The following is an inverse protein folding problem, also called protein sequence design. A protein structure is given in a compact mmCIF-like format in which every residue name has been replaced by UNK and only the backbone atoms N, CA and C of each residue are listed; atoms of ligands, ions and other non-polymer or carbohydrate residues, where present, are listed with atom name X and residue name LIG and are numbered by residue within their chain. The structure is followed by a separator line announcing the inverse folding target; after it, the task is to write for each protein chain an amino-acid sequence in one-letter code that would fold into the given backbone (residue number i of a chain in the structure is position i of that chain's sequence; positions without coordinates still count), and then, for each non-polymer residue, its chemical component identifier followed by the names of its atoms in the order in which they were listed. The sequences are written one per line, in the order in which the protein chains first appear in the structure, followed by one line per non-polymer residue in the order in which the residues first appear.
data_IF_643626442074
#
_entry.id   IF_643626442074
#
_cell.length_a   1.000
_cell.length_b   1.000
_cell.length_c   1.000
_cell.angle_alpha   90.00
_cell.angle_beta   90.00
_cell.angle_gamma   90.00
#
_symmetry.space_group_name_H-M   'P 1'
#
loop_
_entity.id
_entity.type
_entity.pdbx_description
1 polymer ?
#
# COMPACT_ATOMS: atom_id res chain seq x y z
N UNK A 1 -0.63 16.49 -13.27
CA UNK A 1 -0.15 16.29 -11.55
C UNK A 1 0.14 17.07 -10.50
N UNK A 2 -0.36 16.96 -9.53
CA UNK A 2 -0.35 18.25 -8.70
C UNK A 2 1.33 17.86 -7.83
N UNK A 3 1.98 18.84 -7.48
CA UNK A 3 3.13 18.69 -6.77
C UNK A 3 2.92 17.93 -5.89
N UNK A 4 2.06 17.94 -4.64
CA UNK A 4 1.84 17.77 -3.28
C UNK A 4 1.81 15.87 -3.78
N UNK A 5 0.73 15.76 -5.17
CA UNK A 5 0.94 13.98 -5.04
C UNK A 5 2.21 13.53 -5.22
N UNK A 6 2.97 14.16 -6.09
CA UNK A 6 4.65 13.74 -6.63
C UNK A 6 5.47 13.69 -5.59
N UNK A 7 5.28 14.62 -4.33
CA UNK A 7 6.11 14.89 -3.62
C UNK A 7 5.73 13.75 -2.61
N UNK A 8 4.71 12.84 -2.20
CA UNK A 8 3.90 12.06 -1.43
C UNK A 8 4.04 10.72 -2.08
N UNK A 9 4.17 10.52 -3.33
CA UNK A 9 4.52 9.20 -4.25
C UNK A 9 6.34 8.83 -4.24
N UNK A 10 7.19 10.25 -4.16
CA UNK A 10 8.51 9.99 -4.16
C UNK A 10 8.58 9.41 -2.46
N UNK A 11 8.19 10.26 -1.54
CA UNK A 11 8.65 10.35 0.04
C UNK A 11 8.22 8.68 0.05
N UNK A 12 6.75 8.12 0.33
CA UNK A 12 6.44 6.70 0.20
C UNK A 12 7.42 5.79 -0.64
N UNK A 13 7.81 6.24 -1.61
CA UNK A 13 8.72 4.51 -2.70
C UNK A 13 9.96 5.20 -1.85
N UNK A 14 10.61 6.08 -1.56
CA UNK A 14 12.01 6.40 -0.42
C UNK A 14 12.03 5.53 0.55
N UNK A 15 10.74 5.62 0.99
CA UNK A 15 10.64 5.15 2.74
C UNK A 15 10.50 3.79 2.38
N UNK A 16 9.69 3.04 1.47
CA UNK A 16 9.63 1.35 1.20
C UNK A 16 11.06 0.97 0.59
N UNK A 17 11.57 1.77 -0.18
CA UNK A 17 13.00 1.31 -0.53
C UNK A 17 14.01 1.40 1.06
N UNK A 18 13.87 2.63 1.78
CA UNK A 18 14.53 2.29 2.16
C UNK A 18 14.75 1.24 3.76
N UNK A 19 13.55 0.96 3.85
CA UNK A 19 12.78 -0.41 4.61
C UNK A 19 13.25 -1.57 3.72
N UNK A 20 13.24 -1.53 2.77
CA UNK A 20 13.57 -2.97 2.43
C UNK A 20 14.67 -3.38 2.33
N UNK A 21 15.86 -1.76 2.06
CA UNK A 21 17.29 -2.23 2.11
C UNK A 21 17.54 -2.24 3.58
N UNK A 22 17.10 -1.86 4.44
CA UNK A 22 17.41 -2.57 5.99
C UNK A 22 16.94 -3.59 6.43
N UNK A 23 15.90 -4.91 5.56
CA UNK A 23 15.86 -6.37 6.04
C UNK A 23 17.15 -6.60 6.09
N UNK A 24 18.12 -6.89 4.80
CA UNK A 24 18.78 -7.80 4.94
C UNK A 24 19.48 -7.63 6.05
N UNK A 25 20.05 -6.77 6.68
CA UNK A 25 20.62 -6.20 7.72
C UNK A 25 20.16 -6.88 9.19
N UNK A 26 19.19 -7.07 9.35
CA UNK A 26 18.05 -7.26 10.28
C UNK A 26 18.01 -9.13 10.40
N UNK A 27 17.89 -9.78 8.79
CA UNK A 27 17.92 -10.90 8.76
C UNK A 27 19.37 -11.75 9.28
N UNK A 28 20.48 -10.50 8.64
CA UNK A 28 21.98 -11.37 9.46
C UNK A 28 21.96 -10.87 10.49
N UNK A 29 21.43 -10.62 11.26
CA UNK A 29 21.93 -10.07 12.98
C UNK A 29 20.88 -11.51 13.71
N UNK A 30 19.84 -12.24 13.08
CA UNK A 30 19.21 -12.92 14.27
C UNK A 30 19.05 -14.56 12.83
N UNK A 31 18.93 -15.54 14.13
CA UNK A 31 19.16 -17.07 13.70
C UNK A 31 17.41 -17.21 13.10
N UNK A 32 17.00 -16.72 12.16
CA UNK A 32 15.51 -16.80 11.32
C UNK A 32 15.40 -17.84 10.33
N UNK A 33 14.71 -18.45 10.41
CA UNK A 33 14.73 -19.89 9.00
C UNK A 33 14.71 -19.06 7.64
N UNK A 34 15.46 -19.50 6.46
CA UNK A 34 15.75 -18.64 5.61
C UNK A 34 14.57 -18.54 4.68
N UNK A 35 13.64 -19.15 5.13
CA UNK A 35 12.12 -18.60 4.14
C UNK A 35 11.40 -17.57 5.15
N UNK A 36 11.31 -17.11 6.33
CA UNK A 36 10.82 -16.08 7.22
C UNK A 36 11.09 -15.22 6.32
N UNK A 37 12.28 -14.42 5.89
CA UNK A 37 12.80 -13.53 5.18
C UNK A 37 12.20 -13.27 3.94
N UNK A 38 11.68 -14.41 3.11
CA UNK A 38 11.27 -14.61 1.76
C UNK A 38 10.16 -13.95 1.98
N UNK A 39 8.75 -14.47 2.82
CA UNK A 39 7.66 -14.65 3.14
C UNK A 39 7.50 -13.30 3.64
N UNK A 40 8.06 -12.70 4.50
CA UNK A 40 7.74 -11.32 5.07
C UNK A 40 8.15 -9.98 3.74
N UNK A 41 9.31 -10.46 3.14
CA UNK A 41 9.75 -8.98 2.07
C UNK A 41 8.12 -9.45 1.03
N UNK A 42 7.74 -10.88 0.52
CA UNK A 42 6.62 -10.64 -0.40
C UNK A 42 5.32 -10.17 -0.03
N UNK A 43 5.08 -10.23 1.43
CA UNK A 43 4.06 -9.72 2.22
C UNK A 43 3.76 -8.38 1.92
N UNK A 44 4.94 -7.62 2.66
CA UNK A 44 5.51 -6.29 2.37
C UNK A 44 5.41 -5.46 1.04
N UNK A 45 5.55 -6.65 -0.18
CA UNK A 45 5.81 -6.10 -1.23
C UNK A 45 4.04 -6.18 -1.71
N UNK A 46 3.39 -7.00 -1.19
CA UNK A 46 1.64 -7.51 -1.80
C UNK A 46 1.15 -5.73 -1.27
N UNK A 47 1.41 -5.91 0.34
CA UNK A 47 0.81 -4.54 1.15
C UNK A 47 0.79 -3.67 0.39
N UNK A 48 2.06 -3.13 0.17
CA UNK A 48 2.23 -1.69 -0.60
C UNK A 48 1.84 -1.40 -2.23
N UNK A 49 1.54 -2.99 -2.95
CA UNK A 49 0.77 -3.01 -3.95
C UNK A 49 -0.58 -2.72 -3.95
N UNK A 50 -1.20 -2.94 -2.75
CA UNK A 50 -2.54 -3.06 -2.63
C UNK A 50 -2.58 -1.57 -1.70
N UNK A 51 -1.50 -1.02 -1.05
CA UNK A 51 -2.17 0.04 -0.70
C UNK A 51 -1.78 1.39 -1.35
N UNK A 52 -0.92 0.93 -2.89
CA UNK A 52 -0.73 1.92 -4.10
C UNK A 52 -2.22 2.26 -4.83
N UNK A 53 -2.95 0.30 -5.43
CA UNK A 53 -4.16 0.37 -5.62
C UNK A 53 -5.54 0.84 -4.71
N UNK A 54 -5.29 1.34 -3.39
CA UNK A 54 -5.97 1.83 -2.39
C UNK A 54 -6.54 3.20 -3.04
N UNK A 55 -5.18 3.92 -3.23
CA UNK A 55 -5.01 5.10 -3.72
C UNK A 55 -5.99 5.72 -4.50
N UNK A 56 -6.88 6.81 -4.14
CA UNK A 56 -7.94 7.16 -5.00
C UNK A 56 -7.14 8.17 -6.37
N UNK A 57 -6.31 8.24 -6.67
CA UNK A 57 -5.49 8.63 -7.43
C UNK A 57 -5.17 7.94 -9.01
N UNK A 58 -5.06 6.55 -8.20
CA UNK A 58 -4.94 5.12 -9.13
C UNK A 58 -6.41 4.79 -9.79
N UNK A 59 -7.10 4.99 -8.58
CA UNK A 59 -8.64 4.75 -8.77
C UNK A 59 -9.15 5.60 -10.06
N UNK A 60 -9.17 6.86 -10.00
CA UNK A 60 -9.17 8.16 -11.09
C UNK A 60 -8.93 7.66 -12.44
N UNK A 61 -7.56 7.11 -12.45
CA UNK A 61 -6.83 6.84 -13.94
C UNK A 61 -7.46 5.27 -14.48
N UNK A 62 -8.18 4.59 -13.61
CA UNK A 62 -8.27 2.93 -14.21
C UNK A 62 -9.30 3.51 -15.07
N UNK A 63 -9.78 2.49 -16.13
CA UNK A 63 -11.04 2.63 -16.77
C UNK A 63 -11.81 1.96 -15.95
N UNK A 64 -13.25 2.34 -16.19
CA UNK A 64 -14.61 2.48 -15.38
C UNK A 64 -15.00 0.62 -15.24
N UNK A 65 -14.52 0.03 -15.69
CA UNK A 65 -14.67 -1.17 -15.61
C UNK A 65 -13.71 -2.33 -14.79
N UNK A 66 -12.55 -1.21 -14.24
CA UNK A 66 -11.36 -1.66 -13.23
C UNK A 66 -11.13 -0.84 -11.99
N UNK A 67 -12.40 0.01 -11.52
CA UNK A 67 -12.51 0.41 -10.49
C UNK A 67 -13.32 0.08 -9.21
N UNK A 68 -12.22 0.11 -8.45
CA UNK A 68 -12.59 -0.32 -6.94
C UNK A 68 -14.63 0.09 -7.17
N UNK A 69 -15.38 -0.85 -6.44
CA UNK A 69 -16.87 -0.87 -6.53
C UNK A 69 -16.81 0.19 -5.22
N UNK A 70 -17.64 1.14 -4.99
CA UNK A 70 -17.91 1.84 -3.57
C UNK A 70 -18.20 1.54 -2.39
N UNK A 71 -17.56 1.74 -1.79
CA UNK A 71 -17.91 0.21 -0.80
C UNK A 71 -19.52 0.51 0.16
N UNK A 72 -20.30 -0.66 0.28
CA UNK A 72 -21.22 -0.60 0.46
C UNK A 72 -21.97 -0.13 1.96
N UNK A 73 -20.77 -0.75 2.74
CA UNK A 73 -20.65 -0.45 4.24
C UNK A 73 -20.49 1.21 4.36
N UNK A 74 -19.63 2.01 3.82
CA UNK A 74 -19.35 3.24 3.93
C UNK A 74 -20.55 3.95 3.17
N UNK A 75 -21.17 3.16 2.41
CA UNK A 75 -22.85 4.39 2.30
C UNK A 75 -23.53 4.15 3.25
N UNK A 76 -24.13 2.95 3.90
CA UNK A 76 -24.72 2.79 4.46
C UNK A 76 -24.22 3.18 6.32
N UNK A 77 -23.50 3.31 6.18
CA UNK A 77 -22.15 4.42 7.73
C UNK A 77 -23.03 5.55 7.57
N UNK A 78 -22.99 6.53 6.44
CA UNK A 78 -23.42 7.44 5.86
C UNK A 78 -24.97 7.69 6.59
N UNK A 79 -25.94 6.78 5.84
CA UNK A 79 -27.04 7.07 6.28
C UNK A 79 -27.78 6.80 7.75
N UNK A 80 -26.77 5.88 8.14
CA UNK A 80 -27.04 6.22 9.84
C UNK A 80 -26.78 7.35 10.84
N UNK A 81 -25.68 8.17 9.94
CA UNK A 81 -25.56 9.83 10.51
C UNK A 81 -26.39 10.87 9.87
N UNK A 82 -26.99 10.62 9.00
CA UNK A 82 -28.06 11.89 8.46
C UNK A 82 -29.27 11.66 8.91
N UNK A 83 -29.55 10.42 9.83
CA UNK A 83 -31.04 10.35 10.51
C UNK A 83 -30.95 10.65 12.13
#
# INVERSE_FOLDING_TARGET
MTDATRRTIRTTVQTVLGLLAAIPLLVNAGDLPATLPGLATAVTVATVVTRVMANPAVNRRLPAWLRAAADPDAAAYRRATNE
#
